data_IF_422191713365
#
_entry.id   IF_422191713365
#
_cell.length_a   1.000
_cell.length_b   1.000
_cell.length_c   1.000
_cell.angle_alpha   90.00
_cell.angle_beta   90.00
_cell.angle_gamma   90.00
#
_symmetry.space_group_name_H-M   'P 1'
#
loop_
_entity.id
_entity.type
_entity.pdbx_description
1 polymer ?
#
# COMPACT_ATOMS: atom_id res chain seq x y z
N UNK A 1 9.04 25.27 2.92
CA UNK A 1 9.16 24.41 1.80
C UNK A 1 9.59 25.24 0.39
N UNK A 2 8.90 26.87 0.74
CA UNK A 2 9.63 27.78 -0.40
C UNK A 2 11.14 28.15 -0.29
N UNK A 3 11.56 28.25 0.64
CA UNK A 3 13.36 28.12 0.63
C UNK A 3 14.01 27.06 -0.14
N UNK A 4 13.41 25.95 -0.19
CA UNK A 4 14.05 24.86 -0.72
C UNK A 4 13.48 25.02 -2.23
N UNK A 5 12.94 25.95 -2.50
CA UNK A 5 12.13 25.68 -4.33
C UNK A 5 11.48 24.98 -4.26
N UNK A 6 10.45 24.38 -3.57
CA UNK A 6 9.37 23.06 -3.43
C UNK A 6 8.06 23.60 -4.15
N UNK A 7 8.31 22.72 -5.24
CA UNK A 7 6.35 23.91 -6.23
C UNK A 7 5.45 22.80 -5.89
N UNK A 8 5.51 21.65 -5.53
CA UNK A 8 4.57 20.73 -5.57
C UNK A 8 4.45 19.59 -4.38
N UNK A 9 3.55 19.69 -3.83
CA UNK A 9 3.46 18.87 -2.24
C UNK A 9 2.35 17.64 -3.17
N UNK A 10 3.29 16.33 -2.20
CA UNK A 10 2.52 15.20 -2.47
C UNK A 10 1.72 14.77 -0.95
N UNK A 11 0.83 14.93 -0.84
CA UNK A 11 -0.21 14.27 0.79
C UNK A 11 -0.40 13.27 0.78
N UNK A 12 -0.21 12.16 1.45
CA UNK A 12 -0.46 10.63 1.00
C UNK A 12 -1.12 10.23 2.83
N UNK A 13 -1.63 8.87 3.08
CA UNK A 13 -1.45 8.10 3.89
C UNK A 13 -0.53 7.07 4.13
N UNK A 14 -0.23 7.09 5.45
CA UNK A 14 1.61 6.40 5.81
C UNK A 14 1.01 4.55 5.85
N UNK A 15 -0.69 4.59 5.81
CA UNK A 15 -0.65 2.97 6.01
C UNK A 15 -1.03 2.25 4.57
N UNK A 16 -1.16 3.03 3.36
CA UNK A 16 -1.34 2.12 2.02
C UNK A 16 0.26 1.75 1.81
N UNK A 17 0.32 0.31 1.50
CA UNK A 17 1.33 -0.22 1.21
C UNK A 17 1.64 -0.07 -0.14
N UNK A 18 0.64 0.47 -0.85
CA UNK A 18 1.30 0.49 -2.09
C UNK A 18 1.05 2.01 -2.90
N UNK A 19 1.52 2.57 -1.96
CA UNK A 19 1.83 4.17 -2.35
C UNK A 19 2.94 4.88 -3.37
N UNK A 20 2.76 5.07 -4.72
CA UNK A 20 3.36 5.14 -5.20
C UNK A 20 4.11 6.96 -4.56
N UNK A 21 5.26 6.70 -4.10
CA UNK A 21 5.63 7.91 -3.24
C UNK A 21 5.87 9.00 -4.76
N UNK A 22 5.68 9.85 -4.16
CA UNK A 22 6.19 11.27 -5.65
C UNK A 22 5.66 10.69 -6.78
N UNK A 23 5.02 9.99 -7.22
CA UNK A 23 4.58 9.56 -8.48
C UNK A 23 4.23 10.49 -9.82
N UNK A 24 5.73 10.33 -10.82
CA UNK A 24 5.85 11.09 -11.37
C UNK A 24 4.40 11.29 -12.43
N UNK A 25 3.97 10.73 -12.68
CA UNK A 25 2.83 10.83 -13.56
C UNK A 25 2.01 11.98 -12.91
N UNK A 26 1.38 11.30 -11.96
CA UNK A 26 0.38 12.15 -11.29
C UNK A 26 0.89 13.64 -10.82
N UNK A 27 2.19 13.98 -10.60
CA UNK A 27 2.80 15.26 -10.01
C UNK A 27 2.36 15.86 -11.93
N UNK A 28 3.10 15.15 -12.61
CA UNK A 28 3.21 15.67 -14.63
C UNK A 28 1.96 15.85 -14.54
N UNK A 29 0.91 15.40 -14.32
CA UNK A 29 -0.49 15.18 -14.81
C UNK A 29 -0.91 16.70 -14.00
N UNK A 30 -1.31 17.00 -12.57
CA UNK A 30 -1.18 18.05 -11.93
C UNK A 30 -0.59 19.44 -12.35
N UNK A 31 0.54 19.06 -12.74
CA UNK A 31 1.71 20.50 -13.44
C UNK A 31 0.76 20.94 -14.48
N UNK A 32 0.57 19.70 -15.93
CA UNK A 32 0.30 20.31 -17.06
C UNK A 32 -1.38 20.76 -17.20
N UNK A 33 -2.01 20.65 -15.66
CA UNK A 33 -3.69 21.46 -16.11
C UNK A 33 -3.95 21.92 -15.22
N UNK A 34 -2.23 22.41 -14.46
CA UNK A 34 -2.68 23.66 -13.44
C UNK A 34 -3.31 23.33 -12.44
N UNK A 35 -3.58 22.35 -11.64
CA UNK A 35 -3.88 21.98 -10.56
C UNK A 35 -3.33 22.93 -9.40
N UNK A 36 -4.22 23.54 -8.65
CA UNK A 36 -3.87 24.02 -7.20
C UNK A 36 -4.60 24.04 -6.09
N UNK A 37 -4.20 23.68 -4.70
CA UNK A 37 -5.01 23.52 -3.58
C UNK A 37 -4.38 24.30 -2.60
N UNK A 38 -4.58 25.75 -2.79
CA UNK A 38 -4.04 26.48 -1.69
C UNK A 38 -4.93 26.83 -0.87
N UNK A 39 -4.15 26.69 1.00
CA UNK A 39 -4.96 26.84 1.93
C UNK A 39 -3.98 28.89 2.34
N UNK A 40 -4.96 29.62 2.68
CA UNK A 40 -4.45 30.35 3.45
C UNK A 40 -5.02 30.50 5.01
N UNK A 41 -4.15 31.19 6.23
CA UNK A 41 -4.36 31.05 7.47
C UNK A 41 -6.02 31.19 7.68
N UNK A 42 -6.55 32.40 6.87
CA UNK A 42 -7.80 32.58 7.44
C UNK A 42 -8.91 31.71 6.43
N UNK A 43 -8.34 30.79 6.26
CA UNK A 43 -9.45 29.64 5.19
C UNK A 43 -9.46 28.53 5.69
N UNK A 44 -7.77 28.01 6.72
CA UNK A 44 -7.75 27.00 7.80
C UNK A 44 -8.75 27.51 8.93
N UNK A 45 -9.11 28.18 9.52
CA UNK A 45 -9.68 28.98 10.25
C UNK A 45 -11.34 28.13 10.01
N UNK A 46 -11.94 28.56 8.74
CA UNK A 46 -12.87 28.16 8.46
C UNK A 46 -13.65 26.48 8.40
N UNK A 47 -12.43 26.27 8.52
CA UNK A 47 -12.50 24.93 8.65
C UNK A 47 -13.05 23.99 9.48
N UNK A 48 -14.25 22.86 9.27
CA UNK A 48 -15.10 22.28 9.82
C UNK A 48 -14.48 21.69 11.29
N UNK A 49 -15.04 21.60 12.34
CA UNK A 49 -14.28 20.36 13.35
C UNK A 49 -15.79 19.19 13.17
N UNK A 50 -14.72 17.95 12.76
CA UNK A 50 -15.79 16.71 12.68
C UNK A 50 -16.04 15.60 14.10
N UNK A 51 -16.59 15.75 14.51
CA UNK A 51 -16.79 15.27 15.57
C UNK A 51 -17.16 13.44 15.91
N UNK A 52 -16.78 12.74 16.62
CA UNK A 52 -16.42 11.46 16.76
C UNK A 52 -16.81 11.58 18.05
N UNK A 53 -18.04 10.71 18.64
CA UNK A 53 -18.46 10.29 19.77
C UNK A 53 -17.44 8.92 20.80
N UNK A 54 -16.47 8.98 21.34
CA UNK A 54 -15.61 8.27 21.68
C UNK A 54 -15.79 7.57 23.16
N UNK A 55 -15.31 6.37 23.46
CA UNK A 55 -15.03 5.92 24.90
C UNK A 55 -13.58 6.37 25.34
N UNK A 56 -13.37 6.94 25.91
CA UNK A 56 -12.24 7.68 26.71
C UNK A 56 -12.06 7.71 27.56
N UNK A 57 -10.83 6.34 27.95
CA UNK A 57 -10.15 6.08 29.47
C UNK A 57 -10.12 7.55 30.20
N UNK A 58 -10.21 7.47 31.55
CA UNK A 58 -10.29 8.20 32.01
C UNK A 58 -9.91 8.14 33.78
N UNK A 59 -9.60 8.96 34.58
CA UNK A 59 -9.11 8.85 36.23
C UNK A 59 -10.13 9.32 36.86
N UNK A 60 -10.70 8.22 37.61
CA UNK A 60 -11.55 8.66 38.29
C UNK A 60 -11.46 9.15 39.92
N UNK A 61 -12.32 9.29 40.63
CA UNK A 61 -12.67 10.00 42.01
C UNK A 61 -11.45 9.52 42.89
N UNK A 62 -11.39 8.12 43.01
CA UNK A 62 -10.12 7.61 43.45
C UNK A 62 -9.04 6.87 43.01
N UNK A 63 -8.29 7.91 41.83
CA UNK A 63 -6.81 7.67 41.37
C UNK A 63 -7.14 6.32 40.25
N UNK A 64 -8.65 6.12 40.41
CA UNK A 64 -8.33 4.62 39.48
C UNK A 64 -8.55 4.68 37.57
N UNK A 65 -7.91 3.79 37.03
CA UNK A 65 -8.31 4.02 35.71
C UNK A 65 -9.89 3.65 35.10
N UNK A 66 -10.45 4.19 34.69
CA UNK A 66 -11.86 3.86 34.03
C UNK A 66 -11.72 3.68 32.74
N UNK A 67 -12.29 2.69 32.28
CA UNK A 67 -12.68 2.01 31.03
C UNK A 67 -14.31 2.07 30.43
N UNK A 68 -14.43 3.27 30.05
CA UNK A 68 -16.13 3.32 30.04
C UNK A 68 -16.92 2.43 28.99
N UNK A 69 -18.18 2.00 29.38
CA UNK A 69 -19.05 0.91 28.71
C UNK A 69 -19.68 1.62 27.65
N UNK A 70 -19.45 2.81 27.72
CA UNK A 70 -20.47 3.50 26.52
C UNK A 70 -19.35 5.03 26.23
N UNK A 71 -19.79 5.24 24.91
CA UNK A 71 -19.37 6.69 24.89
C UNK A 71 -19.24 7.88 26.00
N UNK A 72 -18.26 8.54 26.33
CA UNK A 72 -18.65 9.76 27.39
C UNK A 72 -17.71 10.48 27.18
N UNK A 73 -17.35 11.15 25.83
CA UNK A 73 -16.46 11.88 25.17
C UNK A 73 -16.74 12.42 23.62
N UNK A 74 -15.97 13.24 23.73
CA UNK A 74 -16.29 13.57 21.87
C UNK A 74 -14.46 13.99 21.59
N UNK A 75 -14.12 13.58 20.38
CA UNK A 75 -13.25 13.94 19.97
C UNK A 75 -13.45 15.03 18.50
N UNK A 76 -12.85 15.78 18.64
CA UNK A 76 -13.14 17.21 17.41
C UNK A 76 -11.56 16.87 15.99
N UNK A 77 -12.07 16.34 14.99
CA UNK A 77 -10.85 16.38 14.18
C UNK A 77 -11.24 17.28 13.05
N UNK A 78 -10.30 17.98 12.04
CA UNK A 78 -10.22 18.67 11.06
C UNK A 78 -10.22 17.42 9.81
N UNK A 79 -10.31 17.34 8.79
CA UNK A 79 -10.30 16.84 7.69
C UNK A 79 -9.26 17.20 6.39
N UNK A 80 -8.36 16.53 6.32
CA UNK A 80 -7.08 17.19 5.50
C UNK A 80 -7.84 17.56 3.70
N UNK A 81 -8.88 16.83 3.85
CA UNK A 81 -9.66 16.74 2.21
C UNK A 81 -10.38 17.98 2.74
N UNK A 82 -11.04 18.25 3.51
CA UNK A 82 -11.77 19.38 3.70
C UNK A 82 -11.38 20.89 2.46
N UNK A 83 -10.52 20.92 2.61
CA UNK A 83 -9.59 21.85 1.92
C UNK A 83 -10.16 21.82 0.55
N UNK A 84 -10.48 21.13 -0.39
CA UNK A 84 -10.67 21.05 -1.27
C UNK A 84 -12.03 22.16 -2.05
N UNK A 85 -12.87 22.64 -1.41
CA UNK A 85 -13.69 23.39 -1.67
C UNK A 85 -12.75 24.79 -1.91
N UNK A 86 -12.00 25.03 -1.47
CA UNK A 86 -11.01 26.16 -2.01
C UNK A 86 -10.25 26.06 -3.08
N UNK A 87 -9.66 25.09 -3.76
CA UNK A 87 -9.80 24.82 -5.04
C UNK A 87 -9.88 25.62 -5.95
N UNK A 88 -9.04 25.96 -6.78
CA UNK A 88 -9.45 26.96 -8.19
C UNK A 88 -9.86 26.11 -9.72
N UNK A 89 -8.73 25.35 -9.35
CA UNK A 89 -8.65 23.88 -10.07
C UNK A 89 -8.23 22.89 -9.80
N UNK A 90 -9.18 22.15 -10.02
CA UNK A 90 -9.69 20.45 -9.33
C UNK A 90 -9.49 19.55 -9.95
N UNK A 91 -8.78 18.57 -9.58
CA UNK A 91 -9.46 17.13 -10.77
C UNK A 91 -8.88 15.82 -9.95
N UNK A 92 -9.75 14.80 -10.36
CA UNK A 92 -9.75 13.81 -9.92
C UNK A 92 -8.69 12.77 -11.12
N UNK A 93 -7.91 12.09 -10.27
CA UNK A 93 -6.90 11.05 -11.14
C UNK A 93 -7.52 9.66 -10.60
N UNK A 94 -7.96 8.95 -11.35
CA UNK A 94 -8.13 7.66 -11.55
C UNK A 94 -7.53 6.58 -11.26
N UNK A 95 -6.87 5.17 -10.86
CA UNK A 95 -5.80 4.53 -10.47
C UNK A 95 -6.47 2.75 -10.68
N UNK A 96 -6.05 2.16 -10.79
CA UNK A 96 -5.86 0.47 -10.71
C UNK A 96 -5.31 0.13 -9.09
N UNK A 97 -6.96 -0.23 -8.59
CA UNK A 97 -7.05 -0.43 -7.16
C UNK A 97 -5.19 -1.54 -7.07
N UNK A 98 -5.06 -2.13 -7.40
CA UNK A 98 -4.11 -3.50 -7.48
C UNK A 98 -2.63 -2.78 -7.88
N UNK A 99 -2.37 -1.87 -8.12
CA UNK A 99 -1.33 -1.39 -8.48
C UNK A 99 -0.75 0.26 -7.65
N UNK A 100 -1.62 0.56 -6.87
CA UNK A 100 -1.82 1.93 -5.68
C UNK A 100 -2.53 2.36 -4.39
N UNK A 101 -3.50 1.37 -4.48
CA UNK A 101 -3.90 0.99 -3.01
C UNK A 101 -4.14 -0.04 -2.55
N UNK A 102 -3.32 -0.32 -1.11
CA UNK A 102 -3.95 -1.38 -0.02
C UNK A 102 -3.28 -1.25 0.99
N UNK A 103 -4.30 -0.77 1.61
CA UNK A 103 -4.75 0.00 3.15
C UNK A 103 -4.37 -0.91 4.59
N UNK A 104 -3.58 -0.63 5.08
CA UNK A 104 -3.38 -1.02 6.46
C UNK A 104 -4.48 -0.42 7.91
N UNK A 105 -5.06 -1.16 8.08
CA UNK A 105 -6.63 -0.65 8.78
C UNK A 105 -6.47 -1.66 10.36
N UNK A 106 -6.49 -2.68 10.27
CA UNK A 106 -6.56 -3.94 11.41
C UNK A 106 -5.91 -4.89 11.38
N UNK A 107 -5.95 -5.27 12.36
CA UNK A 107 -5.38 -6.47 13.17
C UNK A 107 -5.86 -7.66 11.93
N UNK A 108 -4.64 -8.67 12.04
CA UNK A 108 -4.81 -10.08 10.86
C UNK A 108 -6.00 -10.95 11.14
N UNK A 109 -6.64 -10.67 12.58
CA UNK A 109 -8.02 -11.30 13.06
C UNK A 109 -9.41 -10.43 12.23
N UNK A 110 -9.12 -9.51 11.32
CA UNK A 110 -10.30 -8.99 10.49
C UNK A 110 -10.21 -9.29 9.53
N UNK A 111 -11.21 -9.23 8.48
CA UNK A 111 -11.29 -9.85 6.87
C UNK A 111 -10.60 -9.33 6.10
N UNK A 112 -10.20 -7.98 6.40
CA UNK A 112 -9.79 -6.56 5.24
C UNK A 112 -8.71 -5.49 5.92
N UNK A 113 -8.07 -4.99 5.03
CA UNK A 113 -7.15 -4.04 5.73
C UNK A 113 -5.93 -4.49 6.56
N UNK A 114 -5.43 -5.43 6.62
CA UNK A 114 -4.50 -6.36 7.41
C UNK A 114 -3.22 -6.38 7.11
N UNK A 115 -2.40 -6.91 7.92
CA UNK A 115 -1.02 -7.11 7.30
C UNK A 115 -0.86 -8.33 5.98
N UNK A 116 -2.17 -9.14 6.45
CA UNK A 116 -1.98 -10.02 5.77
C UNK A 116 -2.44 -9.63 4.05
N UNK A 117 -3.58 -9.16 3.74
CA UNK A 117 -4.05 -8.57 2.52
C UNK A 117 -3.30 -7.49 1.92
N UNK A 118 -2.44 -6.67 3.05
CA UNK A 118 -1.61 -5.57 2.75
C UNK A 118 -0.38 -6.35 1.86
N UNK A 119 0.42 -7.10 2.59
CA UNK A 119 1.14 -8.10 1.88
C UNK A 119 1.32 -8.93 0.35
N UNK A 120 0.65 -9.42 0.53
CA UNK A 120 -0.45 -10.34 -0.58
C UNK A 120 -0.28 -9.39 -1.99
N UNK A 121 -1.04 -8.64 -1.56
CA UNK A 121 -1.20 -7.35 -2.91
C UNK A 121 0.15 -7.16 -2.83
N UNK A 122 0.88 -6.28 -2.49
CA UNK A 122 2.39 -5.94 -2.55
C UNK A 122 3.21 -7.39 -3.46
N UNK A 123 3.03 -8.50 -3.30
CA UNK A 123 3.72 -9.50 -3.77
C UNK A 123 3.03 -9.93 -5.02
N UNK A 124 1.66 -9.19 -5.46
CA UNK A 124 0.92 -9.59 -6.50
C UNK A 124 1.38 -8.94 -7.65
N UNK A 125 1.74 -7.48 -7.17
CA UNK A 125 2.10 -6.44 -7.84
C UNK A 125 3.39 -7.15 -8.39
N UNK A 126 4.16 -7.13 -7.95
CA UNK A 126 5.66 -7.55 -8.34
C UNK A 126 5.23 -8.85 -8.81
N UNK A 127 5.07 -9.77 -8.44
CA UNK A 127 4.53 -10.83 -9.63
C UNK A 127 3.96 -10.78 -11.14
N UNK A 128 3.13 -9.61 -10.93
CA UNK A 128 2.56 -9.00 -12.37
C UNK A 128 3.84 -8.17 -13.23
N UNK A 129 4.47 -7.37 -12.34
CA UNK A 129 5.57 -7.16 -12.70
C UNK A 129 7.00 -7.91 -13.52
N UNK A 130 7.35 -8.98 -13.08
CA UNK A 130 7.94 -9.97 -13.75
C UNK A 130 7.35 -10.40 -14.82
N UNK A 131 6.19 -10.68 -14.65
CA UNK A 131 5.15 -11.53 -15.72
C UNK A 131 5.07 -10.71 -16.64
N UNK A 132 4.71 -9.22 -16.54
CA UNK A 132 4.65 -8.00 -17.89
C UNK A 132 6.21 -7.96 -18.75
N UNK A 133 7.15 -8.01 -17.52
CA UNK A 133 8.73 -7.98 -18.38
C UNK A 133 9.00 -9.47 -18.92
N UNK A 134 8.38 -10.45 -18.89
CA UNK A 134 8.80 -11.51 -19.70
C UNK A 134 9.30 -12.68 -19.00
N UNK A 135 9.22 -12.96 -17.95
CA UNK A 135 9.38 -13.73 -17.02
C UNK A 135 8.05 -14.70 -16.36
N UNK A 136 8.44 -16.04 -15.89
CA UNK A 136 8.14 -17.02 -15.75
C UNK A 136 7.85 -17.50 -14.27
N UNK A 137 6.75 -18.16 -13.37
CA UNK A 137 6.62 -18.54 -12.20
C UNK A 137 6.28 -20.37 -13.00
N UNK A 138 6.99 -21.27 -11.83
CA UNK A 138 7.11 -22.32 -12.06
C UNK A 138 7.12 -23.28 -10.86
N UNK A 139 6.48 -24.53 -10.90
CA UNK A 139 6.55 -25.31 -9.63
C UNK A 139 7.86 -25.96 -9.88
N UNK A 140 7.82 -26.51 -8.40
CA UNK A 140 9.50 -27.09 -8.33
C UNK A 140 9.75 -27.76 -8.92
N UNK A 141 8.86 -28.81 -9.85
CA UNK A 141 8.78 -29.67 -10.76
C UNK A 141 9.16 -29.24 -12.40
N UNK A 142 9.25 -28.01 -12.27
CA UNK A 142 9.13 -27.28 -13.52
C UNK A 142 7.89 -27.05 -14.63
N UNK A 143 7.03 -27.21 -14.00
CA UNK A 143 5.50 -27.10 -14.56
C UNK A 143 5.23 -25.72 -14.32
N UNK A 144 4.56 -25.64 -15.57
CA UNK A 144 3.90 -24.14 -15.75
C UNK A 144 2.85 -23.51 -14.43
N UNK A 145 3.10 -22.62 -13.87
CA UNK A 145 2.08 -21.72 -13.02
C UNK A 145 0.87 -21.00 -13.84
N UNK A 146 0.08 -21.33 -13.31
CA UNK A 146 -1.01 -20.30 -15.18
C UNK A 146 -0.95 -18.84 -14.15
N UNK A 147 -1.22 -18.01 -15.26
CA UNK A 147 -1.64 -16.13 -14.79
C UNK A 147 -2.45 -16.03 -14.04
N UNK A 148 -3.65 -17.01 -13.64
CA UNK A 148 -4.78 -16.82 -13.11
C UNK A 148 -4.95 -17.73 -12.64
N UNK A 149 -4.65 -17.63 -11.08
CA UNK A 149 -5.09 -19.29 -10.29
C UNK A 149 -6.16 -19.14 -9.79
N UNK A 150 -7.10 -20.69 -10.75
CA UNK A 150 -8.20 -20.89 -10.03
C UNK A 150 -8.29 -20.96 -8.32
N UNK A 151 -9.28 -20.05 -7.94
CA UNK A 151 -9.51 -20.43 -6.35
C UNK A 151 -10.25 -21.95 -6.41
N UNK A 152 -9.29 -22.33 -5.61
CA UNK A 152 -9.89 -23.67 -4.71
C UNK A 152 -10.97 -23.33 -3.46
N UNK A 153 -12.38 -24.18 -3.99
CA UNK A 153 -13.18 -23.67 -3.08
C UNK A 153 -13.10 -24.96 -2.28
N UNK A 154 -12.55 -23.78 -1.06
CA UNK A 154 -12.49 -24.96 0.25
C UNK A 154 -13.60 -25.89 0.27
N UNK A 155 -14.12 -27.23 0.74
CA UNK A 155 -15.00 -27.94 0.76
C UNK A 155 -14.11 -28.55 2.29
N UNK A 156 -14.97 -27.85 3.50
CA UNK A 156 -14.31 -27.98 4.85
C UNK A 156 -14.46 -27.64 6.20
N UNK A 157 -16.19 -27.50 6.79
CA UNK A 157 -16.25 -26.78 7.84
C UNK A 157 -15.23 -27.46 8.69
N UNK A 158 -14.72 -26.88 9.67
CA UNK A 158 -13.78 -27.38 11.13
C UNK A 158 -12.54 -26.16 11.38
N UNK A 159 -13.15 -25.47 12.82
CA UNK A 159 -12.52 -24.81 13.41
C UNK A 159 -11.05 -25.58 13.63
N UNK A 160 -10.01 -24.79 12.94
CA UNK A 160 -8.54 -24.53 13.39
C UNK A 160 -8.10 -24.04 12.55
N UNK A 161 -8.51 -23.04 12.21
CA UNK A 161 -7.39 -21.83 10.81
C UNK A 161 -6.12 -21.75 11.25
N UNK A 162 -5.29 -22.48 10.99
CA UNK A 162 -3.86 -22.99 11.28
C UNK A 162 -3.22 -21.89 9.89
N UNK A 163 -2.82 -21.03 10.11
CA UNK A 163 -2.62 -19.82 9.04
C UNK A 163 -1.83 -20.64 7.51
N UNK A 164 -2.76 -21.38 7.07
CA UNK A 164 -2.13 -21.82 5.62
C UNK A 164 -2.22 -21.26 4.07
N UNK A 165 -2.28 -19.57 4.52
CA UNK A 165 -2.63 -19.19 3.23
C UNK A 165 -1.41 -19.27 1.73
N UNK A 166 -0.18 -20.07 2.63
CA UNK A 166 1.01 -20.12 2.23
C UNK A 166 1.02 -20.99 0.78
N UNK A 167 0.06 -21.94 1.45
CA UNK A 167 0.17 -23.33 0.06
C UNK A 167 0.09 -23.15 -1.42
N UNK A 168 -0.54 -21.70 -1.91
CA UNK A 168 -0.72 -21.55 -3.33
C UNK A 168 0.00 -20.17 -3.80
N UNK A 169 0.38 -19.51 -2.89
CA UNK A 169 0.55 -18.16 -3.13
C UNK A 169 2.17 -17.76 -3.17
N UNK A 170 2.37 -17.19 -4.99
CA UNK A 170 3.42 -16.68 -5.38
C UNK A 170 4.38 -15.71 -4.30
N UNK A 171 5.63 -15.99 -3.84
CA UNK A 171 6.34 -14.98 -2.62
C UNK A 171 7.81 -14.16 -4.17
N UNK A 172 6.60 -13.03 -5.03
CA UNK A 172 7.91 -11.95 -5.41
C UNK A 172 7.81 -10.67 -4.94
N UNK A 173 8.72 -10.62 -4.49
CA UNK A 173 9.17 -8.85 -3.75
C UNK A 173 10.23 -8.71 -4.64
N UNK A 174 10.27 -7.14 -4.58
CA UNK A 174 10.94 -6.05 -5.81
C UNK A 174 11.11 -5.10 -5.21
N UNK A 175 12.25 -4.88 -4.79
CA UNK A 175 12.86 -3.50 -4.50
C UNK A 175 12.69 -1.85 -4.97
N UNK A 176 12.19 -1.47 -4.46
CA UNK A 176 11.86 -0.20 -4.93
C UNK A 176 13.15 0.74 -5.60
N UNK A 177 14.21 -0.03 -5.01
CA UNK A 177 15.60 0.67 -5.96
C UNK A 177 15.88 -0.17 -7.05
N UNK A 178 15.25 -1.26 -7.35
CA UNK A 178 15.58 -2.26 -8.59
C UNK A 178 14.34 -1.65 -9.79
N UNK A 179 13.20 -1.08 -9.38
CA UNK A 179 12.31 -1.11 -10.03
C UNK A 179 11.16 -0.17 -9.73
N UNK A 180 10.84 0.89 -9.51
CA UNK A 180 9.45 1.55 -9.12
C UNK A 180 8.08 1.38 -9.15
N UNK A 181 7.89 0.99 -10.48
CA UNK A 181 6.89 0.67 -10.96
C UNK A 181 6.28 -0.18 -12.14
N UNK A 182 7.28 -1.24 -12.16
CA UNK A 182 7.43 -2.66 -12.42
C UNK A 182 8.55 -2.35 -14.17
N UNK A 183 9.10 -0.98 -14.39
CA UNK A 183 10.59 -0.60 -15.33
C UNK A 183 11.28 -1.57 -15.37
N UNK A 184 12.40 -1.87 -16.32
CA UNK A 184 13.57 -1.95 -16.81
C UNK A 184 13.51 -3.56 -15.66
N UNK A 185 12.74 -4.53 -15.60
CA UNK A 185 12.91 -5.79 -15.17
C UNK A 185 13.38 -6.66 -16.43
N UNK A 186 13.34 -6.42 -17.64
CA UNK A 186 13.63 -7.71 -18.85
C UNK A 186 14.79 -8.11 -18.98
N UNK A 187 15.87 -7.32 -18.71
CA UNK A 187 17.21 -7.67 -18.38
C UNK A 187 17.33 -9.00 -17.46
N UNK A 188 16.40 -8.88 -16.20
CA UNK A 188 16.36 -9.19 -15.08
C UNK A 188 15.36 -10.86 -14.86
N UNK A 189 14.68 -10.40 -15.81
CA UNK A 189 13.22 -11.87 -16.03
C UNK A 189 13.19 -12.60 -17.34
N UNK A 190 13.41 -11.48 -18.43
CA UNK A 190 13.00 -11.65 -19.80
C UNK A 190 13.51 -13.72 -19.99
N UNK A 191 12.51 -14.38 -20.58
CA UNK A 191 12.51 -15.79 -20.81
C UNK A 191 13.20 -16.26 -20.10
N UNK A 192 12.84 -16.10 -18.80
CA UNK A 192 13.32 -16.76 -17.51
C UNK A 192 12.10 -17.61 -16.88
N UNK A 193 12.39 -18.12 -16.32
CA UNK A 193 11.29 -19.12 -15.10
C UNK A 193 11.92 -19.27 -13.61
N UNK A 194 11.40 -19.35 -12.83
CA UNK A 194 11.81 -18.50 -11.35
C UNK A 194 10.84 -19.58 -10.52
N UNK A 195 11.10 -20.54 -9.43
CA UNK A 195 10.51 -20.76 -8.26
C UNK A 195 10.33 -20.00 -6.95
N UNK A 196 8.61 -20.10 -6.49
CA UNK A 196 8.88 -19.46 -5.41
C UNK A 196 9.15 -19.26 -4.34
N UNK A 197 10.38 -18.65 -3.14
CA UNK A 197 10.18 -17.41 -3.51
C UNK A 197 11.32 -16.68 -4.39
N UNK A 198 11.24 -15.27 -5.13
CA UNK A 198 12.02 -14.23 -5.87
C UNK A 198 12.08 -12.93 -5.24
N UNK A 199 13.15 -13.04 -5.32
CA UNK A 199 13.39 -11.83 -4.50
C UNK A 199 14.82 -10.63 -5.61
N UNK A 200 14.14 -9.73 -5.61
CA UNK A 200 14.88 -9.06 -6.75
C UNK A 200 15.54 -7.50 -6.26
N UNK A 201 16.35 -7.39 -5.67
CA UNK A 201 17.25 -6.64 -4.65
C UNK A 201 18.36 -5.75 -4.97
N UNK A 202 18.70 -4.63 -4.58
CA UNK A 202 19.62 -3.80 -4.78
C UNK A 202 21.15 -4.59 -4.63
N UNK A 203 22.04 -4.61 -5.66
CA UNK A 203 23.15 -4.98 -5.64
C UNK A 203 23.82 -4.38 -4.30
N UNK A 204 24.82 -4.46 -2.93
CA UNK A 204 25.91 -3.76 -2.37
C UNK A 204 26.42 -2.76 -3.05
N UNK A 205 26.67 -1.45 -2.48
CA UNK A 205 27.51 -0.46 -3.04
C UNK A 205 26.79 -0.21 -4.46
N UNK A 206 25.42 0.00 -4.61
CA UNK A 206 25.12 0.77 -6.09
C UNK A 206 25.45 -0.36 -7.20
N UNK A 207 26.13 -1.42 -7.00
CA UNK A 207 25.90 -2.56 -8.13
C UNK A 207 24.58 -3.15 -8.48
N UNK A 208 24.92 -3.98 -9.54
CA UNK A 208 23.67 -4.24 -9.81
C UNK A 208 22.69 -5.23 -9.79
N UNK A 209 21.65 -5.14 -9.58
CA UNK A 209 20.60 -5.92 -9.04
C UNK A 209 20.82 -7.12 -9.29
N UNK A 210 20.42 -7.92 -8.05
CA UNK A 210 20.55 -9.30 -7.59
C UNK A 210 19.19 -9.80 -7.74
N UNK A 211 19.61 -11.51 -8.41
CA UNK A 211 18.10 -12.09 -8.64
C UNK A 211 18.50 -13.16 -7.27
N UNK A 212 17.66 -13.15 -6.43
CA UNK A 212 17.72 -14.36 -5.30
C UNK A 212 16.39 -15.54 -5.62
N UNK A 213 16.72 -16.71 -5.46
CA UNK A 213 15.75 -17.17 -5.32
C UNK A 213 15.89 -18.48 -3.76
N UNK A 214 14.86 -18.76 -2.74
CA UNK A 214 14.88 -19.28 -1.93
C UNK A 214 15.05 -18.59 -0.72
N UNK A 215 15.23 -19.40 0.71
CA UNK A 215 15.05 -18.89 1.84
C UNK A 215 15.78 -17.15 2.37
N UNK A 216 15.26 -16.29 2.64
CA UNK A 216 15.93 -14.85 3.06
C UNK A 216 17.12 -15.22 4.12
N UNK A 217 18.30 -15.31 3.78
CA UNK A 217 19.47 -15.59 5.02
C UNK A 217 19.24 -15.01 6.13
#
# INVERSE_FOLDING_TARGET
MESRGIKHILVYCVDNLLVKMADPVFIGFCWLKGLDVKLSQAQEEQLAHHVAKKKIPYVGENLETIKPTSPNGIKMEKFVFDVFHFARNFAVWEVLREDEFSPLKNANTEPKDTPTTARHALLDMHRRFVLGAGGKFVHSDGSEIPDIQSAKKEKGSGDNQKDTDDENGIVCEISPLVSYAGEGLEDLVKGKSFVSPLYLEQGPSDEKPVVRQGERS
#
